data_IF_075462334625
#
_entry.id   IF_075462334625
#
_cell.length_a   1.000
_cell.length_b   1.000
_cell.length_c   1.000
_cell.angle_alpha   90.00
_cell.angle_beta   90.00
_cell.angle_gamma   90.00
#
_symmetry.space_group_name_H-M   'P 1'
#
loop_
_entity.id
_entity.type
_entity.pdbx_description
1 polymer ?
#
# COMPACT_ATOMS: atom_id res chain seq x y z
N UNK A 1 -30.22 15.65 -19.21
CA UNK A 1 -31.17 14.90 -19.62
C UNK A 1 -30.74 15.06 -21.38
N UNK A 2 -29.89 14.08 -21.57
CA UNK A 2 -29.69 14.61 -22.89
C UNK A 2 -30.97 13.11 -23.89
N UNK A 3 -31.58 14.36 -24.39
CA UNK A 3 -32.89 13.80 -25.68
C UNK A 3 -31.90 12.85 -26.60
N UNK A 4 -32.07 12.02 -26.62
CA UNK A 4 -31.76 11.09 -28.13
C UNK A 4 -32.43 11.37 -29.14
N UNK A 5 -32.01 12.61 -29.68
CA UNK A 5 -33.18 12.90 -31.01
C UNK A 5 -32.52 11.46 -32.19
N UNK A 6 -33.99 10.55 -32.18
CA UNK A 6 -33.33 9.90 -33.28
C UNK A 6 -33.75 10.44 -34.82
N UNK A 7 -32.71 11.41 -35.10
CA UNK A 7 -32.87 11.92 -36.41
C UNK A 7 -32.96 10.37 -37.74
N UNK A 8 -33.90 10.29 -38.10
CA UNK A 8 -33.50 9.39 -39.25
C UNK A 8 -32.30 9.33 -39.83
N UNK A 9 -31.58 8.65 -40.30
CA UNK A 9 -30.44 9.23 -40.86
C UNK A 9 -30.52 8.45 -42.68
N UNK A 10 -31.19 9.31 -43.45
CA UNK A 10 -30.95 9.71 -44.90
C UNK A 10 -30.21 9.74 -45.35
N UNK A 11 -29.09 8.85 -45.79
CA UNK A 11 -27.80 9.79 -46.92
C UNK A 11 -28.17 9.99 -48.30
N UNK A 12 -27.58 11.48 -48.74
CA UNK A 12 -28.08 11.47 -49.82
C UNK A 12 -27.42 10.50 -51.22
N UNK A 13 -28.36 10.89 -52.25
CA UNK A 13 -27.81 9.78 -53.24
C UNK A 13 -26.30 10.61 -53.60
N UNK A 14 -24.99 9.47 -53.22
CA UNK A 14 -24.00 10.12 -54.08
C UNK A 14 -23.76 9.83 -54.83
N UNK A 15 -22.99 11.12 -56.36
CA UNK A 15 -23.00 11.04 -57.74
C UNK A 15 -21.28 10.98 -58.07
N UNK A 16 -20.68 10.91 -56.91
CA UNK A 16 -19.13 11.41 -57.25
C UNK A 16 -18.55 10.76 -56.20
N UNK A 17 -17.28 10.49 -56.65
CA UNK A 17 -16.48 10.23 -55.35
C UNK A 17 -16.17 11.06 -54.01
N UNK A 18 -15.75 11.76 -54.66
CA UNK A 18 -15.77 13.50 -53.80
C UNK A 18 -17.17 13.72 -52.62
N UNK A 19 -18.18 13.31 -53.66
CA UNK A 19 -19.67 13.29 -52.38
C UNK A 19 -19.26 12.24 -51.59
N UNK A 20 -19.25 10.84 -51.90
CA UNK A 20 -18.63 9.43 -50.83
C UNK A 20 -17.63 9.67 -49.74
N UNK A 21 -16.42 10.58 -50.40
CA UNK A 21 -15.22 11.27 -49.60
C UNK A 21 -15.76 12.23 -48.42
N UNK A 22 -16.76 13.17 -48.71
CA UNK A 22 -17.33 14.20 -48.03
C UNK A 22 -18.49 13.22 -47.08
N UNK A 23 -19.18 12.62 -47.41
CA UNK A 23 -20.33 11.70 -46.38
C UNK A 23 -19.35 10.68 -45.64
N UNK A 24 -18.52 10.32 -45.82
CA UNK A 24 -17.97 9.73 -45.00
C UNK A 24 -17.41 10.49 -43.80
N UNK A 25 -16.67 11.61 -44.19
CA UNK A 25 -16.05 12.70 -43.44
C UNK A 25 -17.06 13.05 -42.86
N UNK A 26 -18.12 13.25 -43.04
CA UNK A 26 -19.51 13.72 -42.16
C UNK A 26 -19.82 12.82 -40.88
N UNK A 27 -19.53 11.25 -41.82
CA UNK A 27 -20.78 10.50 -40.98
C UNK A 27 -19.55 9.85 -39.79
N UNK A 28 -18.12 9.89 -39.63
CA UNK A 28 -17.02 9.83 -38.95
C UNK A 28 -16.80 11.58 -37.81
N UNK A 29 -17.35 12.22 -38.77
CA UNK A 29 -17.54 13.42 -37.29
C UNK A 29 -18.58 13.37 -36.69
N UNK A 30 -19.71 13.25 -37.04
CA UNK A 30 -20.64 13.09 -36.42
C UNK A 30 -20.83 11.46 -35.15
N UNK A 31 -19.89 10.73 -35.36
CA UNK A 31 -19.87 9.91 -34.47
C UNK A 31 -18.38 10.25 -33.05
N UNK A 32 -17.75 11.06 -33.97
CA UNK A 32 -16.32 11.53 -32.98
C UNK A 32 -16.86 12.50 -32.44
N UNK A 33 -17.62 13.63 -32.64
CA UNK A 33 -18.33 14.69 -31.86
C UNK A 33 -18.62 14.44 -30.77
N UNK A 34 -20.06 13.54 -30.26
CA UNK A 34 -20.51 12.94 -29.08
C UNK A 34 -19.57 11.97 -28.63
N UNK A 35 -18.86 10.82 -28.87
CA UNK A 35 -17.78 10.82 -28.40
C UNK A 35 -16.65 11.17 -27.51
N UNK A 36 -15.81 12.28 -28.61
CA UNK A 36 -15.26 13.39 -27.71
C UNK A 36 -16.07 14.23 -26.42
N UNK A 37 -16.94 13.99 -26.88
CA UNK A 37 -18.06 15.58 -25.92
C UNK A 37 -18.16 14.30 -24.78
N UNK A 38 -18.97 13.16 -24.44
CA UNK A 38 -19.76 12.21 -23.64
C UNK A 38 -17.86 11.89 -22.83
N UNK A 39 -16.90 11.59 -23.94
CA UNK A 39 -15.63 11.51 -23.12
C UNK A 39 -15.14 12.26 -21.79
N UNK A 40 -15.40 11.72 -20.52
CA UNK A 40 -14.61 12.85 -19.93
C UNK A 40 -13.22 12.55 -19.75
N UNK A 41 -12.41 14.08 -19.74
CA UNK A 41 -10.56 13.87 -19.99
C UNK A 41 -10.36 13.01 -18.54
N UNK A 42 -9.84 11.94 -18.86
CA UNK A 42 -8.84 10.62 -18.12
C UNK A 42 -8.24 12.14 -17.09
N UNK A 43 -8.49 11.86 -16.30
CA UNK A 43 -7.58 12.99 -15.27
C UNK A 43 -5.83 12.47 -15.51
N UNK A 44 -5.34 13.04 -16.44
CA UNK A 44 -3.56 12.61 -16.24
C UNK A 44 -3.29 12.43 -14.86
N UNK A 45 -3.21 10.85 -14.81
CA UNK A 45 -3.19 10.99 -13.22
C UNK A 45 -1.67 11.51 -13.40
N UNK A 46 -1.41 12.67 -12.57
CA UNK A 46 -0.30 12.61 -11.79
C UNK A 46 0.50 11.89 -11.39
N UNK A 47 0.29 10.73 -11.21
CA UNK A 47 1.58 9.21 -11.35
C UNK A 47 2.43 9.94 -11.95
N UNK A 48 3.72 10.72 -11.67
CA UNK A 48 4.91 10.05 -12.02
C UNK A 48 4.85 9.10 -13.14
N UNK A 49 4.79 9.68 -14.23
CA UNK A 49 5.32 8.47 -15.18
C UNK A 49 6.72 8.30 -15.22
N UNK A 50 6.72 6.87 -14.13
CA UNK A 50 7.88 6.32 -13.47
C UNK A 50 9.03 6.34 -14.79
N UNK A 51 9.76 7.74 -14.89
CA UNK A 51 11.13 7.49 -15.98
C UNK A 51 11.82 5.96 -16.08
N UNK A 52 11.38 5.35 -17.56
CA UNK A 52 12.32 3.92 -17.26
C UNK A 52 14.00 3.73 -16.42
N UNK A 53 14.26 4.72 -16.11
CA UNK A 53 15.43 4.77 -15.27
C UNK A 53 15.18 5.02 -13.79
N UNK A 54 14.01 5.64 -13.28
CA UNK A 54 13.65 5.56 -11.92
C UNK A 54 13.07 3.98 -11.73
N UNK A 55 12.29 3.37 -12.07
CA UNK A 55 11.61 2.13 -11.89
C UNK A 55 12.91 1.07 -11.98
N UNK A 56 14.02 1.51 -12.83
CA UNK A 56 15.11 0.83 -12.74
C UNK A 56 15.63 0.71 -11.48
N UNK A 57 16.37 2.06 -10.97
CA UNK A 57 16.73 2.70 -9.73
C UNK A 57 15.88 1.76 -8.87
N UNK A 58 14.64 1.59 -8.76
CA UNK A 58 13.60 0.97 -7.86
C UNK A 58 14.13 -0.55 -7.77
N UNK A 59 14.22 -1.46 -8.89
CA UNK A 59 14.46 -2.52 -8.78
C UNK A 59 15.86 -3.02 -8.21
N UNK A 60 16.92 -2.46 -8.34
CA UNK A 60 17.83 -2.19 -7.85
C UNK A 60 18.34 -1.39 -6.25
N UNK A 61 17.54 -0.99 -6.18
CA UNK A 61 17.27 -0.71 -4.19
C UNK A 61 16.13 -1.71 -4.34
N UNK A 62 15.23 -2.37 -4.62
CA UNK A 62 15.28 -3.68 -3.99
C UNK A 62 16.41 -5.01 -3.82
N UNK A 63 16.61 -5.39 -5.14
CA UNK A 63 18.15 -5.96 -4.97
C UNK A 63 18.71 -5.75 -3.49
N UNK A 64 19.33 -4.83 -3.37
CA UNK A 64 20.31 -3.84 -2.63
C UNK A 64 19.82 -4.65 -1.11
N UNK A 65 18.80 -4.55 -0.79
CA UNK A 65 18.00 -4.74 0.15
C UNK A 65 17.55 -6.19 0.62
N UNK A 66 17.60 -6.68 -0.50
CA UNK A 66 17.01 -8.40 -0.26
C UNK A 66 18.95 -9.17 0.08
N UNK A 67 20.11 -8.53 -0.72
CA UNK A 67 21.56 -8.59 -0.35
C UNK A 67 21.93 -7.95 0.81
N UNK A 68 21.63 -7.20 1.14
CA UNK A 68 21.16 -6.90 3.12
C UNK A 68 21.17 -7.36 4.08
N UNK A 69 19.58 -7.98 3.73
CA UNK A 69 18.90 -8.82 4.61
C UNK A 69 19.57 -10.20 4.33
N UNK A 70 19.97 -11.05 3.43
CA UNK A 70 20.26 -12.04 3.51
C UNK A 70 22.19 -11.99 4.54
N UNK A 71 23.29 -10.97 4.26
CA UNK A 71 24.33 -10.95 4.49
C UNK A 71 24.41 -10.19 6.06
N UNK A 72 23.72 -9.50 5.95
CA UNK A 72 24.20 -8.39 6.84
C UNK A 72 25.14 -7.84 6.96
N UNK A 73 25.97 -7.27 6.29
CA UNK A 73 26.70 -7.18 5.83
C UNK A 73 26.87 -4.93 6.06
N UNK A 74 27.47 -4.30 6.30
CA UNK A 74 27.79 -2.83 6.13
C UNK A 74 28.10 -2.34 5.20
N UNK A 75 28.63 -2.98 3.63
CA UNK A 75 28.66 -2.97 2.91
C UNK A 75 27.28 -2.90 1.59
N UNK A 76 26.48 -3.59 2.17
CA UNK A 76 25.57 -3.88 1.26
C UNK A 76 24.29 -2.94 1.90
N UNK A 77 24.00 -2.48 3.23
CA UNK A 77 23.51 -1.18 3.56
C UNK A 77 24.37 -0.43 3.11
N UNK A 78 25.31 0.34 2.67
CA UNK A 78 25.30 1.70 1.88
C UNK A 78 25.25 1.41 0.37
N UNK A 79 25.45 0.35 -0.67
CA UNK A 79 25.18 0.26 -1.40
C UNK A 79 23.31 0.31 -1.43
N UNK A 80 21.95 0.03 -0.82
CA UNK A 80 21.32 0.11 -0.18
C UNK A 80 20.90 1.36 0.02
N UNK A 81 21.67 2.39 1.07
CA UNK A 81 21.52 3.61 1.05
C UNK A 81 21.46 4.33 0.34
N UNK A 82 22.52 4.76 -0.84
CA UNK A 82 22.59 5.22 -1.87
C UNK A 82 21.79 5.32 -3.06
N UNK A 83 21.00 3.88 -3.09
CA UNK A 83 20.45 4.43 -4.12
C UNK A 83 19.13 4.49 -3.69
N UNK A 84 18.50 4.34 -2.50
CA UNK A 84 17.25 5.26 -1.71
C UNK A 84 17.58 6.46 -1.65
N UNK A 85 19.14 7.07 -1.85
CA UNK A 85 19.44 8.94 -1.58
C UNK A 85 19.30 9.02 -3.20
N UNK A 86 19.53 8.02 -4.28
CA UNK A 86 19.30 8.59 -5.36
C UNK A 86 18.32 8.92 -5.96
N UNK A 87 17.20 7.88 -5.87
CA UNK A 87 15.91 7.76 -6.12
C UNK A 87 15.40 9.11 -4.96
N UNK A 88 15.44 9.39 -3.68
CA UNK A 88 14.74 10.61 -3.35
C UNK A 88 15.29 11.58 -4.34
N UNK A 89 16.49 12.01 -4.06
CA UNK A 89 16.81 12.76 -5.49
C UNK A 89 16.00 13.75 -6.56
N UNK A 90 15.61 12.04 -7.14
CA UNK A 90 15.14 12.09 -8.56
C UNK A 90 13.33 12.76 -8.39
N UNK A 91 13.08 11.95 -7.21
CA UNK A 91 11.66 12.82 -6.83
C UNK A 91 11.69 13.70 -6.17
N UNK A 92 12.44 14.48 -5.68
CA UNK A 92 12.48 15.52 -4.99
C UNK A 92 13.44 16.90 -5.94
N UNK A 93 13.40 16.32 -7.20
CA UNK A 93 13.62 17.38 -8.17
C UNK A 93 12.50 17.21 -8.99
N UNK A 94 11.62 16.09 -9.48
CA UNK A 94 10.35 15.98 -10.07
C UNK A 94 9.24 17.02 -9.34
N UNK A 95 9.41 16.81 -8.00
CA UNK A 95 8.50 17.43 -7.36
C UNK A 95 9.11 18.95 -7.37
N UNK A 96 10.19 19.46 -6.39
CA UNK A 96 10.03 20.73 -7.32
C UNK A 96 9.79 21.02 -8.59
N UNK A 97 10.16 20.66 -10.01
CA UNK A 97 9.84 21.17 -11.01
C UNK A 97 8.13 21.17 -11.32
N UNK A 98 7.69 20.51 -10.51
CA UNK A 98 5.77 20.45 -10.79
C UNK A 98 5.23 21.78 -10.00
N UNK A 99 6.13 21.70 -8.43
CA UNK A 99 5.67 23.17 -7.90
C UNK A 99 6.00 24.00 -8.69
N UNK A 100 7.70 23.88 -9.06
CA UNK A 100 7.49 25.47 -9.89
C UNK A 100 6.59 25.54 -11.12
N UNK A 101 6.28 24.72 -12.31
CA UNK A 101 4.89 24.86 -12.90
C UNK A 101 3.69 25.61 -12.56
N UNK A 102 3.60 24.72 -11.28
CA UNK A 102 2.32 24.93 -10.69
C UNK A 102 2.24 26.56 -10.36
N UNK A 103 3.24 26.97 -9.67
CA UNK A 103 3.60 28.55 -9.51
C UNK A 103 3.32 29.18 -10.14
N UNK A 104 3.68 29.25 -11.52
CA UNK A 104 4.12 29.90 -12.91
C UNK A 104 2.90 30.23 -13.23
N UNK A 105 1.53 28.70 -12.99
CA UNK A 105 0.43 28.65 -13.59
C UNK A 105 -0.55 29.54 -12.44
N UNK A 106 -0.34 29.97 -10.86
CA UNK A 106 -1.02 31.21 -10.39
C UNK A 106 -1.88 32.08 -10.58
N UNK A 107 -3.13 32.33 -10.82
CA UNK A 107 -3.90 32.86 -11.09
C UNK A 107 -4.69 33.82 -9.66
N UNK A 108 -4.91 35.01 -10.07
CA UNK A 108 -6.03 35.39 -8.60
C UNK A 108 -7.17 35.50 -9.02
N UNK A 109 -7.52 35.57 -10.39
CA UNK A 109 -9.55 35.16 -10.48
C UNK A 109 -10.18 34.11 -10.39
N UNK A 110 -9.10 32.95 -10.35
CA UNK A 110 -9.86 31.56 -10.08
C UNK A 110 -9.50 31.13 -8.86
N UNK A 111 -9.36 32.03 -8.23
CA UNK A 111 -8.76 31.46 -6.28
C UNK A 111 -8.21 30.49 -6.32
N UNK A 112 -6.81 30.33 -7.34
CA UNK A 112 -6.15 29.16 -7.27
C UNK A 112 -4.68 29.91 -6.22
N UNK A 113 -4.54 30.94 -6.19
CA UNK A 113 -3.53 31.33 -5.34
C UNK A 113 -3.71 31.44 -4.15
N UNK A 114 -5.37 31.62 -3.54
CA UNK A 114 -5.54 31.80 -2.50
C UNK A 114 -5.79 30.28 -1.82
N UNK A 115 -6.10 29.41 -2.41
CA UNK A 115 -5.61 27.69 -2.67
C UNK A 115 -4.36 27.49 -2.38
N UNK A 116 -2.80 27.75 -2.59
CA UNK A 116 -1.90 27.63 -2.89
C UNK A 116 -1.56 28.18 -1.49
N UNK A 117 -1.80 29.69 -1.14
CA UNK A 117 -1.46 30.18 0.37
C UNK A 117 -2.13 29.52 1.54
N UNK A 118 -3.23 29.27 1.66
CA UNK A 118 -3.67 28.49 2.71
C UNK A 118 -3.27 26.98 2.61
N UNK A 119 -2.77 26.55 1.68
CA UNK A 119 -1.74 25.00 1.89
C UNK A 119 -0.28 25.62 2.39
N UNK A 120 0.27 26.62 2.09
CA UNK A 120 1.22 26.83 3.03
C UNK A 120 1.25 27.38 4.30
N UNK A 121 0.03 28.00 4.60
CA UNK A 121 -0.21 28.22 5.65
C UNK A 121 -0.69 27.06 6.67
N UNK A 122 -1.02 26.00 6.06
CA UNK A 122 -1.57 24.60 6.92
C UNK A 122 -0.82 24.02 7.93
N UNK A 123 -0.69 24.84 9.66
CA UNK A 123 0.32 23.82 10.05
C UNK A 123 -0.53 22.58 10.65
N UNK A 124 0.31 21.59 10.65
CA UNK A 124 -0.25 20.21 11.49
C UNK A 124 -0.70 20.32 12.86
N UNK A 125 -1.95 19.57 12.71
CA UNK A 125 -2.94 19.64 14.45
C UNK A 125 -2.08 19.70 15.66
N UNK A 126 -1.81 19.96 16.66
CA UNK A 126 -1.43 19.46 17.50
C UNK A 126 -1.62 18.03 18.25
N UNK A 127 -0.32 17.21 18.30
CA UNK A 127 -0.97 16.03 18.95
C UNK A 127 -2.00 16.04 20.21
N UNK A 128 -3.12 15.46 19.94
CA UNK A 128 -4.15 15.42 21.11
C UNK A 128 -3.54 15.05 22.39
N UNK A 129 -4.52 15.57 23.47
CA UNK A 129 -3.84 15.07 24.61
C UNK A 129 -4.16 13.71 24.88
N UNK A 130 -2.76 13.33 25.12
CA UNK A 130 -3.04 11.62 25.83
C UNK A 130 -3.21 11.51 27.29
N UNK A 131 -4.10 10.35 27.84
CA UNK A 131 -4.60 10.05 29.45
C UNK A 131 -3.66 9.08 29.48
N UNK A 132 -2.85 9.11 30.25
CA UNK A 132 -1.62 8.93 31.22
C UNK A 132 -2.63 7.88 32.33
N UNK A 133 -1.97 6.94 32.89
CA UNK A 133 -2.36 6.56 34.03
C UNK A 133 -2.46 7.79 35.51
N UNK A 134 -1.73 8.37 35.26
CA UNK A 134 -1.92 9.51 36.43
C UNK A 134 -2.44 10.72 36.35
N UNK A 135 -1.91 11.24 34.83
CA UNK A 135 -2.40 12.52 34.75
C UNK A 135 -2.29 12.66 33.41
N UNK A 136 -3.29 14.06 32.53
CA UNK A 136 -3.43 14.18 31.33
C UNK A 136 -2.23 14.55 31.14
N UNK A 137 -1.68 14.52 29.70
CA UNK A 137 -0.63 15.28 29.14
C UNK A 137 -0.82 16.06 27.72
N UNK A 138 -1.13 17.28 27.91
CA UNK A 138 -1.09 18.20 26.97
C UNK A 138 0.27 18.72 26.09
N UNK A 139 1.67 19.04 26.87
CA UNK A 139 2.83 19.24 26.19
C UNK A 139 3.33 17.90 25.84
N UNK A 140 4.27 18.38 24.68
CA UNK A 140 4.84 17.16 23.97
C UNK A 140 5.83 16.51 25.24
N UNK A 141 6.65 17.13 25.59
CA UNK A 141 7.09 16.60 26.89
C UNK A 141 6.13 15.55 27.83
N UNK A 142 5.57 15.95 28.26
CA UNK A 142 4.59 15.14 29.05
C UNK A 142 4.07 13.69 28.17
N UNK A 143 4.03 14.13 27.16
CA UNK A 143 3.26 13.10 26.24
C UNK A 143 4.33 11.90 26.03
N UNK A 144 5.67 12.32 25.84
CA UNK A 144 6.96 11.66 25.60
C UNK A 144 7.10 10.98 26.72
N UNK A 145 6.71 11.48 27.60
CA UNK A 145 7.14 10.45 29.21
C UNK A 145 6.22 9.45 29.35
N UNK A 146 4.77 10.27 29.08
CA UNK A 146 4.05 8.91 29.16
C UNK A 146 3.90 7.49 28.28
N UNK A 147 4.25 8.07 26.87
CA UNK A 147 4.59 6.94 25.93
C UNK A 147 6.15 6.24 26.27
N UNK A 148 6.87 6.90 26.80
CA UNK A 148 8.10 6.27 27.58
C UNK A 148 7.79 5.12 28.99
N UNK A 149 6.92 5.69 30.05
CA UNK A 149 6.46 4.37 31.25
C UNK A 149 5.63 3.51 30.62
N UNK A 150 5.14 3.50 29.31
CA UNK A 150 4.17 2.80 29.05
C UNK A 150 4.99 1.75 28.09
N UNK A 151 5.55 2.26 27.35
CA UNK A 151 6.66 1.16 26.78
C UNK A 151 7.75 0.45 27.96
N UNK A 152 8.26 0.84 28.75
CA UNK A 152 8.67 0.51 29.81
C UNK A 152 8.18 -0.70 30.75
N UNK A 153 6.79 -0.22 30.81
CA UNK A 153 5.91 -0.92 31.56
C UNK A 153 5.51 -2.16 30.50
N UNK A 154 5.47 -2.56 29.69
CA UNK A 154 5.07 -3.17 28.85
C UNK A 154 6.55 -4.29 28.47
N UNK A 155 8.21 -3.60 28.12
CA UNK A 155 9.19 -4.93 27.98
C UNK A 155 9.65 -4.64 29.69
N UNK A 156 8.78 -4.63 30.53
CA UNK A 156 9.42 -4.94 31.94
C UNK A 156 8.96 -6.58 31.89
N UNK A 157 10.24 -7.32 31.81
CA UNK A 157 9.94 -8.98 32.36
C UNK A 157 9.40 -9.05 33.11
N UNK A 158 8.11 -10.43 32.93
CA UNK A 158 6.72 -10.72 33.54
C UNK A 158 7.85 -11.44 35.00
N UNK A 159 7.32 -11.36 36.13
CA UNK A 159 7.42 -12.00 37.06
C UNK A 159 7.58 -13.30 37.19
N UNK A 160 8.17 -13.91 36.49
CA UNK A 160 8.32 -15.32 36.28
C UNK A 160 8.63 -16.13 37.48
N UNK A 161 8.55 -15.92 38.64
CA UNK A 161 8.65 -16.51 40.10
C UNK A 161 7.39 -17.53 40.46
N UNK A 162 8.46 -18.89 40.23
CA UNK A 162 8.20 -19.88 40.48
C UNK A 162 6.77 -20.95 40.90
N UNK A 163 5.56 -20.80 39.78
CA UNK A 163 4.93 -21.32 39.61
C UNK A 163 4.63 -22.18 38.17
N UNK A 164 4.29 -21.18 37.38
CA UNK A 164 3.63 -21.11 35.55
C UNK A 164 4.91 -22.25 35.02
N UNK A 165 6.21 -21.39 35.24
CA UNK A 165 7.28 -22.13 34.23
C UNK A 165 7.72 -23.72 34.95
N UNK A 166 7.39 -23.98 36.18
CA UNK A 166 7.89 -25.44 37.01
C UNK A 166 6.45 -26.35 36.41
N UNK A 167 5.21 -25.65 36.41
CA UNK A 167 4.07 -26.46 35.68
C UNK A 167 4.17 -26.54 34.66
N UNK A 168 4.58 -25.87 33.41
CA UNK A 168 4.72 -25.85 32.32
C UNK A 168 5.96 -26.78 31.87
N UNK A 169 7.04 -26.73 32.46
CA UNK A 169 8.11 -27.83 32.68
C UNK A 169 7.19 -29.08 32.74
N UNK A 170 6.86 -29.54 33.90
CA UNK A 170 6.23 -30.23 34.32
C UNK A 170 5.53 -31.10 33.40
N UNK A 171 4.24 -30.05 32.61
CA UNK A 171 3.38 -30.61 31.54
C UNK A 171 3.76 -31.43 30.36
N UNK A 172 4.99 -30.31 29.91
CA UNK A 172 5.57 -30.72 28.80
C UNK A 172 7.07 -32.11 29.48
N UNK A 173 7.53 -32.17 30.39
CA UNK A 173 8.01 -33.31 30.60
C UNK A 173 7.34 -34.75 30.77
N UNK A 174 6.24 -34.22 31.61
CA UNK A 174 5.19 -35.49 31.00
C UNK A 174 4.95 -35.76 29.98
N UNK A 175 4.53 -35.18 29.22
CA UNK A 175 4.28 -35.38 27.60
C UNK A 175 5.29 -36.27 26.75
N UNK A 176 6.42 -35.62 27.04
CA UNK A 176 7.36 -36.64 26.15
C UNK A 176 7.98 -37.65 27.41
N UNK A 177 7.83 -38.13 28.28
CA UNK A 177 7.52 -39.10 28.76
C UNK A 177 7.06 -40.35 28.54
N UNK A 178 5.63 -39.78 28.08
CA UNK A 178 4.48 -40.27 27.43
C UNK A 178 4.56 -40.81 26.13
N UNK A 179 5.69 -39.70 25.39
CA UNK A 179 5.78 -39.91 23.86
C UNK A 179 6.64 -40.91 24.05
N UNK A 180 7.55 -41.28 24.83
CA UNK A 180 8.24 -42.46 24.57
C UNK A 180 7.42 -44.32 25.34
N UNK A 181 6.57 -44.25 25.33
CA UNK A 181 5.55 -45.07 25.46
C UNK A 181 5.22 -45.32 23.75
N UNK A 182 5.12 -44.72 22.33
CA UNK A 182 4.94 -44.39 21.47
C UNK A 182 5.71 -45.79 20.10
N UNK A 183 6.52 -46.16 21.20
CA UNK A 183 7.66 -47.53 20.33
C UNK A 183 6.66 -48.27 20.03
N UNK A 184 5.60 -48.62 20.07
CA UNK A 184 4.22 -49.53 19.68
C UNK A 184 3.12 -48.82 18.97
N UNK A 185 3.21 -47.86 18.30
CA UNK A 185 2.58 -47.03 17.60
C UNK A 185 3.23 -47.69 15.65
N UNK A 186 1.99 -48.41 15.13
CA UNK A 186 2.64 -48.99 13.72
C UNK A 186 2.65 -48.06 13.19
N UNK A 187 2.78 -47.44 11.95
CA UNK A 187 3.26 -46.12 11.08
C UNK A 187 1.69 -46.46 10.76
N UNK A 188 1.33 -44.93 10.59
CA UNK A 188 -0.14 -45.04 10.50
C UNK A 188 0.62 -44.27 8.82
N UNK A 189 -0.48 -45.39 8.01
CA UNK A 189 -0.18 -44.95 6.46
C UNK A 189 -0.77 -43.48 6.11
N UNK A 190 0.52 -42.94 5.15
CA UNK A 190 0.31 -41.39 5.24
C UNK A 190 -1.36 -40.88 4.36
N UNK A 191 -1.71 -39.91 4.92
CA UNK A 191 -2.91 -39.54 4.39
C UNK A 191 -3.32 -39.52 2.85
N UNK A 192 -4.61 -39.91 3.23
CA UNK A 192 -4.65 -39.86 1.43
C UNK A 192 -5.06 -38.50 0.92
N UNK A 193 -4.99 -37.93 -0.54
CA UNK A 193 -5.01 -36.93 -1.59
C UNK A 193 -6.49 -36.05 -0.75
N UNK A 194 -7.48 -37.10 -0.94
CA UNK A 194 -9.05 -36.67 -0.97
C UNK A 194 -8.98 -36.06 0.86
N UNK A 195 -8.30 -36.85 1.96
CA UNK A 195 -8.55 -36.58 2.79
C UNK A 195 -7.96 -35.00 3.32
N UNK A 196 -6.53 -34.65 2.93
CA UNK A 196 -6.46 -33.88 2.78
C UNK A 196 -6.57 -32.21 1.90
N UNK A 197 -7.66 -32.55 0.93
CA UNK A 197 -8.12 -31.85 0.57
C UNK A 197 -9.71 -31.61 1.03
N UNK A 198 -10.45 -33.00 1.77
CA UNK A 198 -11.51 -32.53 2.62
C UNK A 198 -10.96 -31.18 3.81
N UNK A 199 -9.98 -31.74 4.27
CA UNK A 199 -9.49 -30.90 5.46
C UNK A 199 -9.34 -29.23 5.01
N UNK A 200 -8.38 -28.94 3.87
CA UNK A 200 -8.28 -27.50 3.46
C UNK A 200 -9.82 -27.44 3.22
N UNK A 201 -10.22 -27.49 2.59
CA UNK A 201 -12.38 -27.60 2.35
C UNK A 201 -12.61 -26.82 3.99
N UNK A 202 -12.25 -27.26 4.44
CA UNK A 202 -13.14 -27.31 6.12
C UNK A 202 -12.04 -26.17 6.78
N UNK A 203 -10.92 -25.85 6.32
CA UNK A 203 -10.17 -25.09 7.28
C UNK A 203 -11.17 -23.31 7.14
N UNK A 204 -10.98 -22.96 7.96
CA UNK A 204 -11.77 -21.11 8.24
C UNK A 204 -10.56 -20.51 7.78
N UNK A 205 -10.43 -20.05 6.18
CA UNK A 205 -9.67 -19.43 5.37
C UNK A 205 -9.22 -17.56 5.87
N UNK A 206 -10.61 -17.23 6.72
CA UNK A 206 -10.57 -15.87 7.76
C UNK A 206 -9.18 -15.86 8.72
N UNK A 207 -8.69 -17.25 9.07
CA UNK A 207 -7.47 -17.37 10.35
C UNK A 207 -6.53 -16.74 9.35
N UNK A 208 -5.71 -15.77 10.28
CA UNK A 208 -4.13 -15.60 9.56
C UNK A 208 -3.38 -16.65 9.50
N UNK A 209 -2.48 -17.25 8.67
CA UNK A 209 -1.46 -17.87 8.81
C UNK A 209 -0.41 -17.41 9.78
N UNK A 210 -0.52 -17.94 11.26
CA UNK A 210 -0.18 -16.96 12.25
C UNK A 210 -0.14 -18.49 13.58
N UNK A 211 0.65 -19.17 13.87
CA UNK A 211 0.72 -20.18 14.64
C UNK A 211 -0.20 -19.55 16.28
N UNK A 212 -1.53 -20.08 16.38
CA UNK A 212 -2.87 -20.57 17.68
C UNK A 212 -2.64 -21.69 17.47
N UNK A 213 -1.48 -22.28 17.78
CA UNK A 213 -1.90 -23.99 18.73
C UNK A 213 -1.95 -23.53 20.17
N UNK A 214 -2.41 -23.39 20.69
CA UNK A 214 -3.28 -24.02 21.93
C UNK A 214 -3.56 -25.44 21.65
N UNK A 215 -2.52 -26.16 22.32
CA UNK A 215 -2.39 -27.73 23.26
C UNK A 215 -3.49 -28.64 22.49
#
# INVERSE_FOLDING_TARGET
MYLCVCDNFTLPEAKTTDDIDTQVAAFTERLHQPYNNASRPLKNNDTFYISRDLNQLFKERNRARKTWQYTRSPADKNILNNLQKQIKKIITKFEQKQWDESLACLEAEYGTLWSAARELRKKTPPIPALKGPAKIAYSDTDKSGIIADSLQNQFKLNDITNDTDRAITHVVHTYLENENNFTNISPTPPPLPSEIIDYIKNTNVKKSSGDGLHL
#
